data_IF_127111367365
#
_entry.id   IF_127111367365
#
_cell.length_a   1.000
_cell.length_b   1.000
_cell.length_c   1.000
_cell.angle_alpha   90.00
_cell.angle_beta   90.00
_cell.angle_gamma   90.00
#
_symmetry.space_group_name_H-M   'P 1'
#
loop_
_entity.id
_entity.type
_entity.pdbx_description
1 polymer ?
#
# COMPACT_ATOMS: atom_id res chain seq x y z
N UNK A 1 -26.13 14.44 -21.11
CA UNK A 1 -26.95 14.87 -19.96
C UNK A 1 -28.05 13.29 -19.31
N UNK A 2 -27.17 13.45 -18.33
CA UNK A 2 -27.20 12.23 -16.94
C UNK A 2 -28.37 12.99 -16.56
N UNK A 3 -29.55 12.52 -16.43
CA UNK A 3 -30.44 13.04 -15.36
C UNK A 3 -30.34 12.20 -14.06
N UNK A 4 -29.72 12.52 -13.21
CA UNK A 4 -29.80 12.16 -11.86
C UNK A 4 -31.21 12.51 -11.24
N UNK A 5 -32.25 11.68 -11.50
CA UNK A 5 -33.32 11.78 -10.41
C UNK A 5 -32.97 10.92 -9.18
N UNK A 6 -32.87 12.43 -8.50
CA UNK A 6 -33.17 11.88 -7.23
C UNK A 6 -34.32 11.88 -6.66
N UNK A 7 -34.94 10.50 -6.46
CA UNK A 7 -36.53 10.54 -6.12
C UNK A 7 -36.32 10.84 -4.55
N UNK A 8 -36.60 12.15 -4.20
CA UNK A 8 -37.18 11.92 -2.68
C UNK A 8 -37.77 11.10 -2.23
N UNK A 9 -37.31 10.14 -1.09
CA UNK A 9 -37.54 9.44 -0.08
C UNK A 9 -38.73 9.93 0.33
N UNK A 10 -39.94 9.86 0.23
CA UNK A 10 -41.27 10.47 0.49
C UNK A 10 -40.59 9.44 1.49
N UNK A 11 -40.81 9.88 2.79
CA UNK A 11 -41.22 8.89 4.10
C UNK A 11 -42.66 9.53 4.42
N UNK A 12 -43.44 8.61 3.27
CA UNK A 12 -44.48 8.20 3.45
C UNK A 12 -45.03 7.36 4.93
N UNK A 13 -44.06 7.54 5.98
CA UNK A 13 -44.60 6.82 7.13
C UNK A 13 -46.03 7.55 7.07
N UNK A 14 -46.76 6.37 6.53
CA UNK A 14 -48.27 6.44 6.49
C UNK A 14 -48.78 7.03 7.79
N UNK A 15 -49.71 8.07 7.59
CA UNK A 15 -50.21 8.62 9.31
C UNK A 15 -51.37 7.92 9.58
N UNK A 16 -51.03 6.47 9.95
CA UNK A 16 -52.03 5.36 10.36
C UNK A 16 -51.40 4.21 11.28
N UNK A 17 -51.41 5.21 12.66
CA UNK A 17 -52.22 4.69 13.60
C UNK A 17 -52.39 5.64 14.74
N UNK A 18 -53.73 5.41 15.18
CA UNK A 18 -54.23 6.26 16.56
C UNK A 18 -53.63 5.62 17.93
N UNK A 19 -52.89 4.75 17.88
CA UNK A 19 -51.91 3.73 19.41
C UNK A 19 -50.96 4.51 19.47
N UNK A 20 -51.02 4.39 21.11
CA UNK A 20 -49.98 4.49 22.30
C UNK A 20 -49.01 3.40 21.65
N UNK A 21 -49.26 2.25 21.23
CA UNK A 21 -47.86 1.27 21.26
C UNK A 21 -47.49 0.38 19.92
N UNK A 22 -47.87 1.56 19.20
CA UNK A 22 -47.51 1.17 17.60
C UNK A 22 -46.01 0.84 17.06
N UNK A 23 -44.84 1.31 18.06
CA UNK A 23 -44.08 1.58 18.05
C UNK A 23 -43.58 0.13 18.79
N UNK A 24 -43.76 -0.10 19.95
CA UNK A 24 -43.96 -1.61 20.56
C UNK A 24 -44.31 -2.78 19.36
N UNK A 25 -45.30 -2.76 18.89
CA UNK A 25 -45.88 -3.29 18.05
C UNK A 25 -44.86 -3.40 16.50
N UNK A 26 -44.16 -2.68 16.05
CA UNK A 26 -42.86 -2.37 15.08
C UNK A 26 -41.96 -3.41 15.75
N UNK A 27 -41.46 -3.21 17.37
CA UNK A 27 -40.17 -3.90 17.46
C UNK A 27 -40.27 -5.13 17.79
N UNK A 28 -41.84 -6.00 17.88
CA UNK A 28 -42.08 -7.28 17.85
C UNK A 28 -41.98 -7.98 16.54
N UNK A 29 -42.35 -6.63 15.21
CA UNK A 29 -42.39 -7.18 14.08
C UNK A 29 -41.05 -7.79 13.41
N UNK A 30 -40.14 -6.74 13.70
CA UNK A 30 -39.05 -6.80 13.57
C UNK A 30 -38.04 -8.02 14.13
N UNK A 31 -37.47 -9.17 13.02
CA UNK A 31 -36.36 -10.00 13.47
C UNK A 31 -35.31 -9.18 14.17
N UNK A 32 -35.02 -9.63 15.22
CA UNK A 32 -33.79 -9.37 16.11
C UNK A 32 -32.19 -9.44 14.85
N UNK A 33 -32.32 -10.36 14.08
CA UNK A 33 -31.77 -10.54 13.23
C UNK A 33 -31.54 -10.70 12.10
N UNK A 34 -32.03 -9.13 11.39
CA UNK A 34 -32.61 -8.61 9.94
C UNK A 34 -31.56 -9.39 9.10
N UNK A 35 -32.25 -10.54 8.33
CA UNK A 35 -31.52 -10.97 7.24
C UNK A 35 -31.43 -9.95 5.77
N UNK A 36 -32.34 -8.91 5.65
CA UNK A 36 -32.55 -7.93 4.44
C UNK A 36 -32.71 -6.63 5.22
N UNK A 37 -32.65 -5.20 4.77
CA UNK A 37 -33.18 -4.26 5.44
C UNK A 37 -34.64 -4.07 6.04
N UNK A 38 -34.45 -3.36 7.02
CA UNK A 38 -35.68 -3.67 8.04
C UNK A 38 -36.89 -2.79 6.84
N UNK A 39 -37.08 -2.05 5.95
CA UNK A 39 -37.96 -1.43 5.22
C UNK A 39 -38.41 -2.81 4.26
N UNK A 40 -37.26 -3.75 3.59
CA UNK A 40 -37.49 -4.84 2.77
C UNK A 40 -38.48 -5.70 3.89
N UNK A 41 -38.16 -5.99 4.97
CA UNK A 41 -38.64 -7.03 5.84
C UNK A 41 -40.00 -6.49 6.41
N UNK A 42 -40.50 -5.23 5.93
CA UNK A 42 -41.79 -4.39 6.42
C UNK A 42 -43.07 -4.59 5.04
N UNK A 43 -42.24 -5.11 3.98
CA UNK A 43 -43.13 -4.93 2.40
C UNK A 43 -43.68 -6.35 2.85
N UNK A 44 -44.82 -6.05 1.13
CA UNK A 44 -45.82 -7.32 1.21
C UNK A 44 -44.61 -8.49 0.01
N UNK A 45 -44.62 -9.95 -0.07
CA UNK A 45 -43.74 -10.43 -0.56
C UNK A 45 -43.58 -10.20 -2.04
N UNK A 46 -44.85 -9.85 -2.86
CA UNK A 46 -44.73 -9.07 -4.28
C UNK A 46 -44.22 -7.77 -4.03
N UNK A 47 -44.42 -7.11 -3.58
CA UNK A 47 -43.49 -5.44 -3.34
C UNK A 47 -42.07 -5.79 -3.21
N UNK A 48 -41.48 -6.67 -2.72
CA UNK A 48 -40.32 -7.32 -2.16
C UNK A 48 -39.76 -8.16 -3.60
N UNK A 49 -40.31 -8.67 -4.48
CA UNK A 49 -39.89 -9.23 -5.50
C UNK A 49 -39.52 -8.61 -6.86
N UNK A 50 -41.14 -7.40 -6.71
CA UNK A 50 -40.59 -5.79 -7.54
C UNK A 50 -38.81 -5.28 -7.49
N UNK A 51 -38.91 -5.17 -6.16
CA UNK A 51 -37.90 -4.20 -5.57
C UNK A 51 -36.65 -5.12 -5.87
N UNK A 52 -36.27 -6.73 -6.15
CA UNK A 52 -34.88 -7.38 -6.27
C UNK A 52 -34.91 -7.45 -7.94
N UNK A 53 -36.43 -7.05 -8.92
CA UNK A 53 -36.07 -6.81 -10.08
C UNK A 53 -35.47 -5.57 -10.44
N UNK A 54 -35.94 -4.53 -9.63
CA UNK A 54 -35.34 -3.58 -9.65
C UNK A 54 -33.94 -2.90 -9.14
N UNK A 55 -33.31 -3.46 -8.02
CA UNK A 55 -32.25 -3.06 -7.54
C UNK A 55 -31.06 -4.07 -8.18
N UNK A 56 -30.15 -3.54 -8.52
CA UNK A 56 -29.14 -4.34 -9.22
C UNK A 56 -28.10 -4.61 -7.96
N UNK A 57 -28.05 -3.87 -6.89
CA UNK A 57 -27.23 -4.06 -5.63
C UNK A 57 -27.72 -5.00 -4.80
N UNK A 58 -26.58 -6.50 -4.56
CA UNK A 58 -27.39 -7.76 -3.77
C UNK A 58 -26.37 -7.11 -2.36
N UNK A 59 -27.08 -7.15 -1.35
CA UNK A 59 -26.29 -6.42 -0.28
C UNK A 59 -25.86 -8.21 0.64
N UNK A 60 -24.95 -8.39 -0.16
CA UNK A 60 -23.96 -9.84 0.26
C UNK A 60 -23.76 -10.22 1.81
N UNK A 61 -24.57 -8.90 2.60
CA UNK A 61 -23.62 -8.51 4.21
C UNK A 61 -24.49 -10.08 5.19
N UNK A 62 -25.17 -10.87 4.51
CA UNK A 62 -25.21 -11.64 5.48
C UNK A 62 -25.20 -13.61 5.23
N UNK A 63 -23.93 -13.84 5.21
CA UNK A 63 -23.22 -15.21 5.56
C UNK A 63 -24.09 -16.09 6.51
N UNK A 64 -24.19 -17.32 6.12
CA UNK A 64 -24.93 -17.57 7.37
C UNK A 64 -23.64 -18.59 7.32
N UNK A 65 -23.71 -18.68 8.81
CA UNK A 65 -22.24 -18.95 10.02
C UNK A 65 -22.73 -19.80 10.52
N UNK A 66 -23.86 -20.61 10.41
CA UNK A 66 -24.50 -21.84 11.40
C UNK A 66 -23.76 -22.67 10.96
N UNK A 67 -23.56 -23.51 9.24
CA UNK A 67 -23.25 -24.42 8.79
C UNK A 67 -21.71 -24.51 8.70
N UNK A 68 -20.97 -23.86 9.22
CA UNK A 68 -19.38 -23.64 8.59
C UNK A 68 -19.03 -24.17 10.29
N UNK A 69 -17.56 -25.04 10.05
CA UNK A 69 -16.60 -25.50 11.69
C UNK A 69 -16.43 -23.69 12.04
N UNK A 70 -15.94 -24.18 13.18
CA UNK A 70 -16.03 -22.90 13.90
C UNK A 70 -14.32 -22.48 13.28
N UNK A 71 -13.52 -23.24 12.90
CA UNK A 71 -12.50 -22.75 12.64
C UNK A 71 -12.69 -22.12 10.79
N UNK A 72 -13.39 -22.87 10.03
CA UNK A 72 -13.83 -22.10 9.06
C UNK A 72 -14.71 -21.09 9.46
N UNK A 73 -15.61 -20.77 10.19
CA UNK A 73 -16.23 -19.09 10.74
C UNK A 73 -15.35 -18.70 10.66
N UNK A 74 -14.46 -18.72 11.40
CA UNK A 74 -13.34 -18.16 12.13
C UNK A 74 -12.38 -17.09 10.74
N UNK A 75 -11.73 -18.57 9.90
CA UNK A 75 -11.53 -18.01 8.37
C UNK A 75 -12.13 -17.09 7.88
N UNK A 76 -13.69 -16.83 7.69
CA UNK A 76 -14.50 -16.51 6.97
C UNK A 76 -14.94 -14.84 7.36
N UNK A 77 -14.55 -15.16 8.78
CA UNK A 77 -15.01 -13.39 9.35
C UNK A 77 -13.62 -12.76 9.15
N UNK A 78 -12.74 -13.76 9.95
CA UNK A 78 -11.64 -12.68 10.35
C UNK A 78 -9.98 -12.67 9.05
N UNK A 79 -10.62 -13.29 7.91
CA UNK A 79 -9.51 -13.35 6.64
C UNK A 79 -8.65 -14.51 6.93
N UNK A 80 -9.13 -16.00 7.07
CA UNK A 80 -7.74 -17.12 6.90
C UNK A 80 -6.51 -17.18 8.34
N UNK A 81 -6.01 -16.09 9.22
CA UNK A 81 -5.30 -15.45 9.66
C UNK A 81 -5.46 -15.82 11.50
N UNK A 82 -5.94 -17.46 11.54
CA UNK A 82 -6.09 -18.07 13.11
C UNK A 82 -5.02 -18.26 13.74
N UNK A 83 -4.04 -18.32 13.19
CA UNK A 83 -2.69 -18.78 13.91
C UNK A 83 -1.44 -17.35 14.39
N UNK A 84 -2.06 -15.88 14.08
CA UNK A 84 -1.33 -15.03 14.11
C UNK A 84 0.12 -15.00 13.00
N UNK A 85 -0.36 -15.80 11.77
CA UNK A 85 0.55 -15.31 10.63
C UNK A 85 1.08 -14.41 10.64
N UNK A 86 2.42 -13.80 9.82
CA UNK A 86 2.84 -12.52 10.05
C UNK A 86 2.14 -11.62 9.09
N UNK A 87 1.59 -10.61 9.13
CA UNK A 87 1.33 -9.82 8.07
C UNK A 87 1.81 -9.77 6.61
N UNK A 88 0.95 -10.37 5.33
CA UNK A 88 1.53 -10.55 4.04
C UNK A 88 1.26 -9.00 4.02
N UNK A 89 1.73 -8.07 3.71
CA UNK A 89 1.94 -6.43 3.64
C UNK A 89 1.41 -6.60 2.28
N UNK A 90 0.58 -6.18 1.27
CA UNK A 90 0.27 -6.28 0.15
C UNK A 90 1.00 -5.81 -0.77
N UNK A 91 1.63 -4.84 -0.48
CA UNK A 91 2.80 -3.92 -0.73
C UNK A 91 4.33 -4.60 -1.30
N UNK A 92 3.97 -5.34 -0.19
CA UNK A 92 5.78 -6.89 -0.45
C UNK A 92 5.57 -7.56 -1.28
N UNK A 93 4.51 -7.78 -2.15
CA UNK A 93 3.81 -8.86 -3.21
C UNK A 93 4.46 -8.62 -4.44
N UNK A 94 4.25 -7.29 -4.83
CA UNK A 94 4.55 -6.91 -5.59
C UNK A 94 6.34 -6.37 -6.18
N UNK A 95 7.45 -6.80 -5.40
CA UNK A 95 8.67 -6.82 -5.67
C UNK A 95 8.54 -7.88 -6.06
N UNK A 96 9.52 -7.86 -7.10
CA UNK A 96 10.11 -8.86 -8.12
C UNK A 96 11.08 -10.06 -7.68
N UNK A 97 11.18 -10.93 -8.13
CA UNK A 97 11.79 -12.34 -7.84
C UNK A 97 13.29 -11.96 -6.91
N UNK A 98 13.37 -12.06 -5.34
CA UNK A 98 14.54 -12.18 -5.04
C UNK A 98 15.39 -13.27 -5.89
N UNK A 99 17.05 -12.73 -6.29
CA UNK A 99 18.03 -13.05 -6.23
C UNK A 99 19.31 -13.49 -5.67
N UNK A 100 19.99 -14.58 -5.72
CA UNK A 100 20.85 -15.15 -5.35
C UNK A 100 22.52 -14.66 -5.79
N UNK A 101 23.70 -13.85 -4.89
CA UNK A 101 24.32 -12.74 -5.84
C UNK A 101 25.67 -13.64 -4.55
N UNK A 102 27.14 -14.34 -5.20
CA UNK A 102 27.68 -14.64 -4.11
C UNK A 102 27.50 -15.31 -2.79
N UNK A 103 26.02 -16.18 -2.71
CA UNK A 103 25.37 -16.69 -1.85
C UNK A 103 24.65 -15.15 -0.83
N UNK A 104 24.55 -14.54 -0.87
CA UNK A 104 23.79 -13.17 -0.57
C UNK A 104 23.05 -13.04 -1.72
N UNK A 105 21.53 -12.93 -0.83
CA UNK A 105 19.86 -12.62 -1.31
C UNK A 105 19.70 -11.12 -1.07
N UNK A 106 19.41 -10.84 -2.56
CA UNK A 106 19.80 -9.51 -2.66
C UNK A 106 17.84 -8.98 -3.33
N UNK A 107 17.40 -9.08 -2.46
CA UNK A 107 15.63 -8.25 -2.95
C UNK A 107 16.06 -7.57 -4.41
N UNK A 108 14.75 -7.69 -5.19
CA UNK A 108 14.47 -6.49 -6.24
C UNK A 108 14.21 -4.73 -5.77
N UNK A 109 14.50 -3.83 -6.81
CA UNK A 109 14.38 -2.63 -6.59
C UNK A 109 13.37 -2.54 -6.04
N UNK A 110 12.83 -1.96 -4.97
CA UNK A 110 11.24 -1.51 -4.32
C UNK A 110 10.85 -0.91 -5.23
N UNK A 111 9.28 -0.80 -5.69
CA UNK A 111 8.71 0.33 -6.56
C UNK A 111 8.11 1.33 -5.76
N UNK A 112 8.48 2.99 -6.50
CA UNK A 112 8.00 4.24 -6.18
C UNK A 112 6.19 3.77 -5.48
N UNK A 113 5.84 4.35 -4.23
CA UNK A 113 4.41 4.13 -3.94
C UNK A 113 3.62 5.15 -4.72
N UNK A 114 3.04 4.98 -5.19
CA UNK A 114 1.83 5.43 -5.61
C UNK A 114 0.62 6.15 -4.63
N UNK A 115 0.48 5.67 -3.39
CA UNK A 115 -0.84 6.27 -2.65
C UNK A 115 -0.18 6.98 -1.31
N UNK A 116 0.30 8.44 -1.76
CA UNK A 116 0.37 9.08 -0.40
C UNK A 116 -0.59 9.93 0.36
N UNK A 117 -1.80 9.40 1.03
CA UNK A 117 -2.32 9.86 1.88
C UNK A 117 -2.21 11.11 2.55
N UNK A 118 -1.25 11.70 2.53
CA UNK A 118 -0.69 13.54 2.91
C UNK A 118 -1.15 13.67 4.74
N UNK A 119 -1.91 12.52 5.19
CA UNK A 119 -2.67 12.76 6.36
C UNK A 119 -2.24 12.36 7.90
N UNK A 120 -0.23 11.88 7.40
CA UNK A 120 0.11 11.05 8.72
C UNK A 120 -0.02 10.14 9.21
N UNK A 121 0.07 9.18 8.51
CA UNK A 121 -0.58 7.70 8.85
C UNK A 121 0.84 7.45 9.69
N UNK A 122 0.31 6.40 10.97
CA UNK A 122 1.15 5.65 11.80
C UNK A 122 2.40 4.92 11.20
N UNK A 123 2.26 4.52 9.85
CA UNK A 123 3.42 4.09 9.23
C UNK A 123 3.36 5.03 8.10
N UNK A 124 4.12 5.50 7.53
CA UNK A 124 4.35 6.09 6.48
C UNK A 124 4.97 5.24 5.36
N UNK A 125 3.94 5.64 4.47
CA UNK A 125 4.31 4.56 3.14
C UNK A 125 6.23 5.49 2.53
N UNK A 126 6.08 6.31 2.43
CA UNK A 126 7.14 7.13 2.05
C UNK A 126 8.71 6.27 2.94
N UNK A 127 8.02 6.29 4.39
CA UNK A 127 9.12 5.59 5.26
C UNK A 127 9.70 4.58 5.43
N UNK A 128 8.97 3.57 4.92
CA UNK A 128 8.50 2.24 4.79
C UNK A 128 9.47 1.73 3.72
N UNK A 129 9.22 2.57 2.75
CA UNK A 129 9.86 2.86 1.02
C UNK A 129 11.41 3.17 1.25
N UNK A 130 11.72 4.16 1.87
CA UNK A 130 12.88 4.67 2.07
C UNK A 130 13.72 3.52 2.77
N UNK A 131 13.11 2.72 4.08
CA UNK A 131 14.14 1.50 4.72
C UNK A 131 14.04 0.56 3.58
N UNK A 132 13.03 -0.03 2.73
CA UNK A 132 13.24 -1.09 2.19
C UNK A 132 14.38 -0.63 0.73
N UNK A 133 14.32 1.01 0.33
CA UNK A 133 15.67 1.41 -0.51
C UNK A 133 16.62 1.06 0.54
N UNK A 134 17.07 1.24 1.75
CA UNK A 134 18.28 1.14 2.21
C UNK A 134 18.63 -0.32 2.31
N UNK A 135 17.61 -1.20 2.78
CA UNK A 135 17.80 -2.23 2.62
C UNK A 135 18.77 -3.19 1.53
N UNK A 136 17.45 -2.49 0.44
CA UNK A 136 18.36 -3.03 -0.67
C UNK A 136 19.67 -2.94 -1.14
N UNK A 137 20.14 -1.51 -0.82
CA UNK A 137 21.45 -1.09 -0.84
C UNK A 137 22.27 -1.64 0.08
N UNK A 138 21.99 -2.01 0.93
CA UNK A 138 23.30 -2.67 2.03
C UNK A 138 23.13 -3.98 1.31
N UNK A 139 22.12 -5.02 1.47
CA UNK A 139 22.24 -6.03 0.70
C UNK A 139 22.99 -6.26 -0.78
N UNK A 140 23.00 -5.16 -1.42
CA UNK A 140 23.57 -5.08 -2.76
C UNK A 140 25.00 -4.51 -2.42
N UNK A 141 25.58 -4.35 -1.53
CA UNK A 141 26.72 -3.79 -0.80
C UNK A 141 27.35 -5.07 -0.44
N UNK A 142 26.64 -5.45 0.36
CA UNK A 142 27.20 -7.36 0.81
C UNK A 142 27.60 -8.14 -0.25
N UNK A 143 26.99 -8.53 -1.17
CA UNK A 143 26.84 -8.83 -2.39
C UNK A 143 28.18 -8.42 -3.31
N UNK A 144 27.93 -7.26 -3.52
CA UNK A 144 28.97 -6.71 -4.42
C UNK A 144 30.82 -7.40 -3.84
N UNK A 145 30.57 -6.59 -2.41
CA UNK A 145 31.76 -7.33 -1.44
C UNK A 145 32.12 -8.90 -1.31
N UNK A 146 31.21 -9.76 -1.25
CA UNK A 146 31.45 -11.00 -1.30
C UNK A 146 31.94 -11.47 -2.68
N UNK A 147 31.44 -11.12 -3.87
CA UNK A 147 31.88 -11.29 -5.11
C UNK A 147 32.99 -10.61 -5.04
N UNK A 148 33.69 -9.58 -4.51
CA UNK A 148 34.77 -9.25 -4.76
C UNK A 148 35.31 -10.31 -4.51
N UNK A 149 35.34 -11.05 -3.36
CA UNK A 149 36.32 -12.19 -2.52
C UNK A 149 36.46 -13.19 -3.14
N UNK A 150 34.96 -13.81 -3.75
CA UNK A 150 34.98 -15.15 -4.58
C UNK A 150 35.03 -14.92 -5.54
N UNK A 151 35.05 -13.85 -6.46
CA UNK A 151 35.01 -13.70 -7.96
C UNK A 151 33.77 -14.32 -8.45
N UNK A 152 33.16 -13.78 -9.55
CA UNK A 152 32.31 -14.25 -10.32
C UNK A 152 32.04 -12.74 -11.06
N UNK A 153 30.43 -13.26 -11.99
CA UNK A 153 30.09 -12.00 -12.70
C UNK A 153 29.06 -11.50 -12.16
N UNK A 154 28.18 -10.32 -12.31
CA UNK A 154 27.13 -9.48 -11.50
C UNK A 154 26.06 -9.96 -12.56
N UNK A 155 24.98 -9.91 -12.48
CA UNK A 155 23.87 -10.37 -13.60
C UNK A 155 23.37 -9.14 -14.21
N UNK A 156 23.77 -8.71 -15.55
CA UNK A 156 23.14 -7.26 -16.52
C UNK A 156 22.16 -7.25 -16.54
N UNK A 157 21.25 -7.91 -16.06
CA UNK A 157 19.23 -7.73 -15.99
C UNK A 157 18.80 -6.74 -14.66
N UNK A 158 20.06 -6.94 -13.67
CA UNK A 158 19.70 -6.86 -12.04
C UNK A 158 20.63 -5.89 -11.23
N UNK A 159 19.77 -4.52 -11.90
CA UNK A 159 20.90 -3.40 -11.55
C UNK A 159 22.18 -2.77 -11.27
N UNK A 160 23.34 -3.67 -11.80
CA UNK A 160 24.57 -3.77 -10.86
C UNK A 160 25.19 -2.28 -10.33
N UNK A 161 25.40 -2.88 -9.28
CA UNK A 161 26.54 -1.52 -8.57
C UNK A 161 27.98 -0.98 -9.28
N UNK A 162 28.12 -0.67 -10.60
CA UNK A 162 28.79 -0.52 -11.56
C UNK A 162 30.05 0.12 -9.54
N UNK A 163 29.81 1.11 -9.42
CA UNK A 163 31.07 2.13 -8.62
C UNK A 163 31.86 0.43 -7.27
N UNK A 164 30.53 0.01 -7.16
CA UNK A 164 31.13 -0.93 -5.52
C UNK A 164 31.94 -2.14 -6.34
N UNK A 165 31.84 -2.54 -8.20
CA UNK A 165 32.64 -3.77 -8.25
C UNK A 165 33.71 -3.44 -8.86
N UNK A 166 34.39 -4.66 -8.70
CA UNK A 166 35.91 -4.58 -9.34
C UNK A 166 35.43 -4.82 -11.04
N UNK A 167 36.61 -4.05 -11.80
CA UNK A 167 36.61 -4.23 -13.38
C UNK A 167 36.02 -5.48 -13.90
N UNK A 168 36.53 -6.75 -13.22
CA UNK A 168 36.85 -8.14 -13.67
C UNK A 168 35.32 -8.51 -13.49
N UNK A 169 34.93 -8.18 -12.23
CA UNK A 169 33.11 -8.84 -11.89
C UNK A 169 32.37 -7.87 -12.92
N UNK A 170 32.12 -6.87 -13.51
CA UNK A 170 31.15 -6.30 -14.39
C UNK A 170 31.03 -6.94 -15.82
N UNK A 171 29.61 -7.35 -15.95
CA UNK A 171 28.90 -7.82 -16.99
C UNK A 171 29.50 -6.95 -18.86
N UNK A 172 30.18 -7.45 -19.57
CA UNK A 172 30.58 -7.14 -20.76
C UNK A 172 29.93 -6.01 -21.06
N UNK A 173 28.56 -6.09 -21.38
CA UNK A 173 27.32 -5.36 -21.96
C UNK A 173 27.47 -3.87 -21.56
N UNK A 174 27.71 -3.96 -19.82
CA UNK A 174 28.25 -2.49 -19.21
C UNK A 174 29.68 -1.97 -19.14
N UNK A 175 30.22 -2.94 -19.66
CA UNK A 175 31.96 -3.01 -19.05
C UNK A 175 32.00 -1.50 -20.77
N UNK A 176 31.17 -2.01 -21.91
CA UNK A 176 31.54 -1.30 -23.30
C UNK A 176 30.63 0.09 -23.08
N UNK A 177 29.93 0.21 -22.23
CA UNK A 177 28.79 1.23 -22.39
C UNK A 177 29.62 2.49 -21.23
N UNK A 178 30.38 3.56 -21.85
CA UNK A 178 31.29 4.52 -21.29
C UNK A 178 30.24 5.44 -20.40
N UNK A 179 29.06 5.06 -20.28
CA UNK A 179 27.97 5.99 -19.75
C UNK A 179 27.36 5.15 -18.63
N UNK A 180 27.31 3.97 -18.56
CA UNK A 180 27.00 2.87 -17.23
C UNK A 180 27.07 3.31 -15.56
N UNK A 181 28.58 4.02 -15.96
CA UNK A 181 28.77 4.56 -14.67
C UNK A 181 28.10 5.74 -14.49
N UNK A 182 27.83 6.57 -15.41
CA UNK A 182 26.50 7.90 -15.24
C UNK A 182 25.51 7.64 -14.86
N UNK A 183 24.90 6.48 -15.74
CA UNK A 183 23.22 5.88 -15.32
C UNK A 183 23.25 5.29 -13.73
N UNK A 184 24.19 4.51 -13.25
CA UNK A 184 23.66 4.10 -12.05
C UNK A 184 24.18 5.40 -11.13
N UNK A 185 24.86 6.43 -11.20
CA UNK A 185 25.13 7.70 -10.41
C UNK A 185 24.12 8.43 -10.33
N UNK A 186 23.17 8.69 -11.57
CA UNK A 186 21.79 9.58 -11.33
C UNK A 186 20.52 8.72 -10.61
N UNK A 187 20.86 7.75 -10.74
CA UNK A 187 19.88 7.14 -9.56
C UNK A 187 20.11 7.04 -7.74
N UNK A 188 21.25 7.17 -7.92
CA UNK A 188 21.62 6.98 -6.73
C UNK A 188 21.97 8.40 -5.56
N UNK A 189 22.39 9.27 -6.72
CA UNK A 189 22.67 10.39 -5.99
C UNK A 189 21.47 11.29 -5.68
N UNK A 190 21.22 12.18 -7.15
CA UNK A 190 19.88 12.87 -7.18
C UNK A 190 19.49 13.32 -8.70
N UNK A 191 19.14 11.68 -9.33
CA UNK A 191 18.95 11.88 -10.24
C UNK A 191 17.49 12.17 -10.84
N UNK A 192 16.77 12.23 -10.29
CA UNK A 192 15.15 12.63 -10.19
C UNK A 192 14.54 14.31 -10.03
N UNK A 193 15.35 14.51 -9.02
CA UNK A 193 14.77 16.07 -8.60
C UNK A 193 15.16 16.65 -8.89
N UNK A 194 13.85 17.42 -9.36
CA UNK A 194 13.85 18.48 -10.27
C UNK A 194 14.79 19.87 -9.92
N UNK A 195 15.38 20.58 -11.11
CA UNK A 195 16.58 21.22 -10.57
C UNK A 195 15.88 22.58 -9.91
N UNK A 196 14.95 22.53 -9.25
CA UNK A 196 14.19 23.76 -8.61
C UNK A 196 14.45 23.36 -6.77
N UNK A 197 14.99 22.13 -6.46
CA UNK A 197 15.02 21.63 -5.19
C UNK A 197 16.55 21.31 -5.06
N UNK A 198 17.25 21.04 -6.10
CA UNK A 198 18.67 20.99 -6.45
C UNK A 198 19.01 22.36 -5.67
N UNK A 199 18.63 23.28 -6.86
CA UNK A 199 18.80 25.15 -6.23
C UNK A 199 18.71 25.24 -4.70
N UNK A 200 17.79 24.71 -4.70
CA UNK A 200 16.89 24.98 -3.04
C UNK A 200 17.87 24.27 -1.87
N UNK A 201 18.13 23.31 -2.08
CA UNK A 201 19.14 22.37 -1.45
C UNK A 201 21.04 23.07 -1.31
N UNK A 202 20.79 23.55 -2.15
CA UNK A 202 21.88 23.86 -2.68
C UNK A 202 22.34 25.30 -1.73
N UNK A 203 21.11 26.02 -1.58
CA UNK A 203 21.49 28.11 -1.32
C UNK A 203 20.95 27.20 0.81
N UNK A 204 20.37 26.40 0.74
CA UNK A 204 19.58 26.12 2.46
C UNK A 204 21.34 25.84 2.80
N UNK A 205 21.59 25.30 2.70
CA UNK A 205 23.72 24.37 2.60
C UNK A 205 24.37 25.55 2.94
N UNK A 206 24.51 26.81 1.92
CA UNK A 206 25.29 27.92 1.94
C UNK A 206 24.80 29.04 3.01
N UNK A 207 23.28 28.76 3.00
CA UNK A 207 22.67 29.58 4.52
C UNK A 207 22.69 28.84 5.83
N UNK A 208 22.64 27.68 6.02
CA UNK A 208 23.36 26.99 6.91
C UNK A 208 24.72 27.09 7.58
N UNK A 209 25.64 27.14 6.31
CA UNK A 209 26.73 27.38 6.52
C UNK A 209 27.18 28.59 7.14
N UNK A 210 26.64 29.56 6.61
CA UNK A 210 27.15 31.41 6.86
C UNK A 210 26.47 31.44 8.55
N UNK A 211 24.86 30.60 8.49
CA UNK A 211 24.81 31.09 10.32
C UNK A 211 25.34 29.89 10.96
N UNK A 212 26.19 28.83 10.68
CA UNK A 212 27.09 27.94 11.69
C UNK A 212 28.21 29.24 11.75
N UNK A 213 28.79 29.89 10.90
CA UNK A 213 30.05 30.53 10.70
C UNK A 213 29.65 32.07 11.96
N UNK A 214 28.12 32.22 11.42
CA UNK A 214 27.76 33.31 12.64
C UNK A 214 27.44 33.02 14.12
N UNK A 215 27.33 32.12 14.37
CA UNK A 215 27.09 31.05 15.93
C UNK A 215 28.36 30.84 16.29
N UNK A 216 29.57 30.48 15.22
CA UNK A 216 30.54 30.78 16.27
C UNK A 216 31.71 31.62 16.50
N UNK A 217 31.39 33.49 16.70
CA UNK A 217 31.96 33.50 17.66
C UNK A 217 32.20 33.34 19.04
N UNK A 218 33.46 33.27 19.46
CA UNK A 218 33.54 33.52 20.87
C UNK A 218 33.34 31.92 21.40
N UNK A 219 34.37 31.38 21.19
CA UNK A 219 35.07 30.66 21.75
C UNK A 219 36.59 30.53 21.55
N UNK A 220 37.17 31.52 21.58
CA UNK A 220 38.78 31.88 21.82
C UNK A 220 38.65 32.05 23.26
#
# INVERSE_FOLDING_TARGET
MIRTSYRHFSTSLARTSKNKFAFYDLVLRTPTHPRQPIEASLMKPRELEELRGKTKTTFEGNYTLEDLSPEERIRKVFGGRIKGEERQSSSRMNVGQPRIIAGVTVPDKPKEPDNCCMSGCINCVWELYNDDVKDWNDRRKLAADKLKEQGGLWPADFYPPVKLLNKENIPEELARDPNAEKKSEVDESWGDVPVAIRVFAQTEKRLKAKKRRIQKPEAS
#
